data_IF_282010673482
#
_entry.id   IF_282010673482
#
_cell.length_a   1.000
_cell.length_b   1.000
_cell.length_c   1.000
_cell.angle_alpha   90.00
_cell.angle_beta   90.00
_cell.angle_gamma   90.00
#
_symmetry.space_group_name_H-M   'P 1'
#
loop_
_entity.id
_entity.type
_entity.pdbx_description
1 polymer ?
#
# COMPACT_ATOMS: atom_id res chain seq x y z
N UNK A 1 11.59 3.23 6.42
CA UNK A 1 9.94 2.91 6.37
C UNK A 1 9.85 2.01 4.76
N UNK A 2 9.46 0.41 5.18
CA UNK A 2 9.76 0.08 4.26
C UNK A 2 8.97 0.02 2.83
N UNK A 3 9.81 0.12 1.89
CA UNK A 3 9.21 0.31 0.09
C UNK A 3 8.70 -1.30 0.35
N UNK A 4 7.80 -1.51 -0.39
CA UNK A 4 6.95 -2.86 -1.25
C UNK A 4 6.84 -3.14 -2.10
N UNK A 5 6.81 -1.70 -2.76
CA UNK A 5 6.30 -1.84 -4.87
C UNK A 5 6.95 -0.31 -5.21
N UNK A 6 7.12 -0.36 -6.42
CA UNK A 6 7.25 0.88 -7.09
C UNK A 6 6.97 0.92 -8.66
N UNK A 7 5.92 1.66 -8.93
CA UNK A 7 5.25 1.45 -10.69
C UNK A 7 4.76 2.47 -10.74
N UNK A 8 4.91 3.12 -11.83
CA UNK A 8 4.46 3.91 -12.88
C UNK A 8 4.46 5.79 -11.50
N UNK A 9 5.78 5.66 -11.33
CA UNK A 9 6.09 6.56 -10.79
C UNK A 9 5.35 6.66 -9.02
N UNK A 10 4.71 5.54 -8.82
CA UNK A 10 3.47 5.50 -7.07
C UNK A 10 5.11 4.56 -6.47
N UNK A 11 4.98 5.03 -5.30
CA UNK A 11 5.77 4.77 -4.20
C UNK A 11 4.68 4.30 -3.48
N UNK A 12 4.85 2.74 -3.09
CA UNK A 12 4.40 1.82 -2.19
C UNK A 12 4.93 1.18 -0.88
N UNK A 13 4.79 2.17 0.27
CA UNK A 13 5.54 1.63 1.67
C UNK A 13 4.08 0.88 2.54
N UNK A 14 4.45 0.30 3.63
CA UNK A 14 3.67 -0.47 4.28
C UNK A 14 4.47 -0.10 5.94
N UNK A 15 3.97 0.01 6.96
CA UNK A 15 4.20 0.49 8.33
C UNK A 15 2.49 0.14 8.98
N UNK A 16 3.03 0.04 10.70
CA UNK A 16 2.21 -0.21 11.17
C UNK A 16 2.10 0.82 12.46
N UNK A 17 2.64 1.68 12.61
CA UNK A 17 2.78 2.45 13.46
C UNK A 17 2.02 3.38 13.42
N UNK A 18 1.27 3.89 12.76
CA UNK A 18 -0.03 4.55 12.42
C UNK A 18 -1.47 3.75 12.94
N UNK A 19 -1.49 2.49 13.34
CA UNK A 19 -2.52 1.65 13.77
C UNK A 19 -3.53 2.68 14.46
N UNK A 20 -3.21 3.25 15.79
CA UNK A 20 -3.99 4.36 16.47
C UNK A 20 -5.02 5.03 15.54
N UNK A 21 -4.53 5.30 14.18
CA UNK A 21 -5.16 5.92 13.23
C UNK A 21 -5.81 4.99 12.32
N UNK A 22 -4.97 4.27 11.61
CA UNK A 22 -5.83 2.78 10.74
C UNK A 22 -5.60 1.78 11.21
N UNK A 23 -6.62 1.12 11.88
CA UNK A 23 -6.94 0.04 12.65
C UNK A 23 -6.79 -1.28 11.58
N UNK A 24 -7.19 -1.04 10.34
CA UNK A 24 -7.45 -1.94 9.56
C UNK A 24 -5.90 -2.45 8.87
N UNK A 25 -5.61 -3.46 8.29
CA UNK A 25 -4.41 -3.73 7.07
C UNK A 25 -4.44 -2.69 6.32
N UNK A 26 -3.47 -1.87 6.04
CA UNK A 26 -3.69 -0.67 5.23
C UNK A 26 -1.69 -0.29 4.43
N UNK A 27 -1.61 0.00 3.58
CA UNK A 27 -0.56 0.69 2.71
C UNK A 27 -0.55 2.32 2.53
N UNK A 28 0.29 2.99 2.49
CA UNK A 28 0.59 4.27 1.93
C UNK A 28 1.02 4.20 0.55
N UNK A 29 0.75 4.82 -0.50
CA UNK A 29 0.38 5.41 -1.76
C UNK A 29 0.99 6.55 -1.85
N UNK A 30 2.38 7.03 -2.30
CA UNK A 30 2.67 8.01 -2.79
C UNK A 30 3.00 8.62 -4.37
N UNK A 31 2.63 9.55 -4.75
CA UNK A 31 2.73 10.24 -6.04
C UNK A 31 3.29 11.62 -6.03
N UNK A 32 4.01 11.95 -6.47
CA UNK A 32 4.62 13.25 -6.57
C UNK A 32 4.24 14.04 -5.47
N UNK A 33 4.36 13.49 -3.99
CA UNK A 33 4.14 14.96 -2.55
C UNK A 33 2.75 14.19 -2.51
N UNK A 34 1.79 13.66 -2.98
CA UNK A 34 0.50 13.76 -2.80
C UNK A 34 0.18 11.91 -1.85
N UNK A 35 -0.07 11.99 -1.14
CA UNK A 35 -0.04 10.28 -0.66
C UNK A 35 -1.95 10.10 0.01
N UNK A 36 -1.77 9.02 -0.09
CA UNK A 36 -2.94 8.22 -0.24
C UNK A 36 -3.03 7.05 1.02
N UNK A 37 -3.58 6.69 1.81
CA UNK A 37 -3.51 5.38 2.56
C UNK A 37 -4.81 4.48 2.13
N UNK A 38 -4.52 3.45 1.58
CA UNK A 38 -5.22 2.16 1.01
C UNK A 38 -6.18 1.26 2.12
N UNK A 39 -7.04 0.61 2.18
CA UNK A 39 -7.14 -0.65 2.83
C UNK A 39 -6.66 -1.70 1.80
N UNK A 40 -5.99 -2.65 2.51
CA UNK A 40 -5.77 -4.06 1.82
C UNK A 40 -6.83 -4.76 1.52
N UNK A 41 -7.50 -4.49 2.64
CA UNK A 41 -8.96 -5.74 2.15
C UNK A 41 -9.71 -5.76 0.97
N UNK A 42 -10.30 -4.40 0.65
CA UNK A 42 -10.92 -4.19 -0.01
C UNK A 42 -10.62 -3.10 -1.27
N UNK A 43 -9.50 -2.41 -0.70
CA UNK A 43 -9.15 -1.28 -1.47
C UNK A 43 -9.40 0.03 -1.21
N UNK A 44 -10.34 0.41 -0.28
CA UNK A 44 -10.82 1.35 -0.17
C UNK A 44 -9.59 2.58 0.82
N UNK A 45 -10.17 4.07 -0.10
CA UNK A 45 -9.62 5.00 0.46
C UNK A 45 -9.88 5.30 1.73
N UNK A 46 -8.55 5.29 2.76
CA UNK A 46 -8.90 5.21 4.22
C UNK A 46 -8.54 7.08 4.38
N UNK A 47 -7.37 7.36 3.71
CA UNK A 47 -7.03 9.12 4.09
C UNK A 47 -6.48 9.70 2.76
N UNK A 48 -6.38 10.71 2.70
CA UNK A 48 -5.82 11.22 1.67
C UNK A 48 -6.43 11.28 -0.22
N UNK A 49 -5.92 11.12 -1.17
CA UNK A 49 -6.35 11.23 -2.37
C UNK A 49 -4.88 11.03 -3.24
N UNK A 50 -4.73 10.34 -4.08
CA UNK A 50 -4.28 10.43 -5.52
C UNK A 50 -5.12 11.09 -6.52
N UNK A 51 -4.24 11.52 -8.04
CA UNK A 51 -4.45 11.70 -9.28
C UNK A 51 -5.76 10.50 -9.43
N UNK A 52 -6.83 10.32 -10.34
CA UNK A 52 -7.94 9.52 -10.70
C UNK A 52 -7.51 8.16 -11.09
N UNK A 53 -6.22 8.99 -11.81
CA UNK A 53 -5.77 7.49 -12.99
C UNK A 53 -4.38 6.96 -11.98
N UNK A 54 -4.40 7.72 -10.94
CA UNK A 54 -3.07 6.70 -10.28
C UNK A 54 -3.80 6.13 -9.20
N UNK A 55 -5.08 6.51 -8.62
CA UNK A 55 -5.86 6.01 -7.84
C UNK A 55 -6.64 4.55 -8.54
N UNK A 56 -7.21 4.45 -9.73
CA UNK A 56 -7.18 3.45 -10.34
C UNK A 56 -6.21 2.42 -10.10
N UNK A 57 -4.91 2.57 -10.58
CA UNK A 57 -3.74 2.08 -10.93
C UNK A 57 -2.90 1.18 -9.76
N UNK A 58 -3.19 2.06 -8.15
CA UNK A 58 -3.42 1.35 -6.61
C UNK A 58 -4.45 0.56 -6.78
N UNK A 59 -5.81 0.60 -6.75
CA UNK A 59 -6.69 -0.06 -6.27
C UNK A 59 -6.53 -1.81 -7.07
N UNK A 60 -6.06 -1.67 -8.36
CA UNK A 60 -5.69 -2.90 -9.55
C UNK A 60 -5.12 -3.31 -8.45
N UNK A 61 -3.77 -2.95 -8.39
CA UNK A 61 -2.64 -3.75 -8.04
C UNK A 61 -3.23 -4.19 -6.53
N UNK A 62 -3.19 -3.61 -5.27
CA UNK A 62 -3.84 -4.33 -4.41
C UNK A 62 -5.02 -5.42 -4.79
N UNK A 63 -5.46 -5.33 -5.62
CA UNK A 63 -6.58 -6.64 -6.20
C UNK A 63 -5.69 -7.73 -6.70
N UNK A 64 -5.10 -7.64 -7.66
CA UNK A 64 -3.80 -8.50 -7.82
C UNK A 64 -3.16 -9.14 -6.88
N UNK A 65 -2.44 -7.89 -6.07
CA UNK A 65 -1.19 -8.59 -4.86
C UNK A 65 -1.93 -8.63 -3.51
N UNK A 66 -3.45 -8.89 -2.91
CA UNK A 66 -3.92 -9.08 -2.23
C UNK A 66 -3.55 -9.84 -0.42
N UNK A 67 -3.34 -11.23 -1.46
CA UNK A 67 -2.81 -12.61 -0.94
C UNK A 67 -0.85 -11.76 0.30
N UNK A 68 -0.62 -11.65 -1.12
CA UNK A 68 1.04 -10.84 -0.71
C UNK A 68 0.95 -9.66 0.20
N UNK A 69 0.51 -8.99 0.28
CA UNK A 69 -0.04 -7.99 0.73
C UNK A 69 -0.23 -8.11 1.99
N UNK A 70 -1.13 -9.01 2.46
CA UNK A 70 -1.47 -9.38 3.94
C UNK A 70 -0.82 -10.60 4.58
N UNK A 71 0.21 -10.85 3.87
CA UNK A 71 1.32 -11.76 3.94
C UNK A 71 2.57 -10.60 4.71
N UNK A 72 2.64 -9.74 3.76
CA UNK A 72 3.61 -9.03 4.05
C UNK A 72 3.11 -7.90 5.40
N UNK A 73 1.60 -7.74 5.69
CA UNK A 73 1.21 -6.97 7.21
C UNK A 73 1.53 -7.73 8.01
N UNK A 74 1.32 -8.88 7.86
CA UNK A 74 1.90 -9.94 9.30
C UNK A 74 3.35 -9.65 10.00
N UNK A 75 4.13 -9.50 8.24
CA UNK A 75 5.64 -9.36 8.79
C UNK A 75 5.67 -8.39 9.34
N UNK A 76 5.20 -7.18 8.76
CA UNK A 76 5.12 -5.93 9.63
C UNK A 76 4.60 -5.69 10.88
N UNK A 77 3.23 -6.64 11.32
CA UNK A 77 3.31 -6.05 12.63
C UNK A 77 3.91 -6.90 13.80
N UNK A 78 4.49 -7.96 13.23
CA UNK A 78 5.72 -8.52 13.69
C UNK A 78 6.96 -8.25 14.13
N UNK A 79 7.21 -7.08 13.46
CA UNK A 79 8.21 -6.12 13.89
C UNK A 79 9.53 -6.74 12.55
N UNK A 80 9.13 -7.57 11.73
CA UNK A 80 9.86 -7.67 10.32
C UNK A 80 9.54 -6.71 9.27
N UNK A 81 10.26 -6.82 7.99
CA UNK A 81 10.31 -6.37 7.46
C UNK A 81 9.64 -6.55 5.98
N UNK A 82 8.10 -6.35 5.79
CA UNK A 82 7.59 -6.58 4.38
C UNK A 82 8.36 -6.92 3.15
N UNK A 83 8.17 -8.02 2.59
CA UNK A 83 8.86 -8.12 0.91
C UNK A 83 8.40 -7.48 0.03
N UNK A 84 9.57 -7.40 -0.63
CA UNK A 84 9.00 -6.63 -2.06
C UNK A 84 8.00 -7.55 -3.00
N UNK A 85 7.45 -6.54 -3.53
CA UNK A 85 6.21 -6.98 -4.32
C UNK A 85 6.07 -6.23 -5.46
N UNK A 86 5.95 -7.27 -7.03
CA UNK A 86 6.41 -7.08 -7.83
C UNK A 86 5.10 -5.67 -8.39
N UNK A 87 5.42 -4.43 -9.25
CA UNK A 87 4.84 -3.13 -9.57
C UNK A 87 4.19 -3.87 -11.22
N UNK A 88 3.46 -2.98 -11.31
CA UNK A 88 2.18 -3.24 -12.43
C UNK A 88 3.25 -3.35 -14.04
N UNK A 89 4.11 -2.21 -13.24
CA UNK A 89 5.30 -2.51 -14.96
C UNK A 89 6.25 -3.48 -14.86
N UNK A 90 6.18 -4.58 -14.60
CA UNK A 90 7.04 -5.31 -14.12
C UNK A 90 6.84 -6.84 -14.32
#
# INVERSE_FOLDING_TARGET
>A
MPTVSMFYGILIRMFFYDTDRHHTPHIHADYQGEVAVYSIEDGTVLAGSLPPRKHKLVVAWIEIHQEDLMADWELAVNGQNPLPIRGLDQ
#
